data_IF_183563327490
#
_entry.id   IF_183563327490
#
_cell.length_a   1.000
_cell.length_b   1.000
_cell.length_c   1.000
_cell.angle_alpha   90.00
_cell.angle_beta   90.00
_cell.angle_gamma   90.00
#
_symmetry.space_group_name_H-M   'P 1'
#
loop_
_entity.id
_entity.type
_entity.pdbx_description
1 polymer ?
#
# COMPACT_ATOMS: atom_id res chain seq x y z
N UNK A 1 -1.29 -15.62 -2.08
CA UNK A 1 -1.01 -13.89 -1.49
C UNK A 1 0.15 -13.46 -2.92
N UNK A 2 -0.15 -12.58 -3.32
CA UNK A 2 1.08 -12.08 -3.88
C UNK A 2 2.18 -11.52 -3.39
N UNK A 3 3.07 -12.18 -3.12
CA UNK A 3 4.58 -11.76 -2.82
C UNK A 3 4.99 -9.75 -2.80
N UNK A 4 5.54 -9.02 -2.13
CA UNK A 4 5.48 -8.09 -2.24
C UNK A 4 7.15 -8.14 -2.22
N UNK A 5 7.66 -6.88 -3.44
CA UNK A 5 9.31 -7.20 -3.76
C UNK A 5 9.80 -6.14 -1.84
N UNK A 6 8.87 -5.34 -1.63
CA UNK A 6 9.60 -4.16 -0.37
C UNK A 6 8.31 -4.31 0.30
N UNK A 7 8.75 -3.89 1.42
CA UNK A 7 7.99 -3.65 2.99
C UNK A 7 8.02 -2.38 3.01
N UNK A 8 7.18 -1.35 3.29
CA UNK A 8 7.40 0.19 3.88
C UNK A 8 6.35 0.46 5.25
N UNK A 9 6.83 0.60 6.52
CA UNK A 9 5.77 0.94 8.01
C UNK A 9 6.04 2.23 7.83
N UNK A 10 4.91 3.11 7.76
CA UNK A 10 4.70 4.63 8.26
C UNK A 10 4.62 5.49 6.74
N UNK A 11 3.15 5.39 6.60
CA UNK A 11 2.72 6.33 5.67
C UNK A 11 2.47 7.75 5.96
N UNK A 12 3.19 8.46 6.32
CA UNK A 12 3.48 9.72 6.35
C UNK A 12 3.47 10.55 5.01
N UNK A 13 3.20 12.06 4.61
CA UNK A 13 3.80 12.49 2.74
C UNK A 13 5.12 12.03 2.32
N UNK A 14 6.30 11.93 3.38
CA UNK A 14 7.45 11.36 2.62
C UNK A 14 6.99 9.90 2.15
N UNK A 15 6.57 8.94 3.51
CA UNK A 15 6.46 7.53 2.72
C UNK A 15 5.60 7.24 1.50
N UNK A 16 4.55 7.73 1.62
CA UNK A 16 3.99 7.75 -0.06
C UNK A 16 4.39 8.13 -1.07
N UNK A 17 5.32 9.09 -0.89
CA UNK A 17 5.80 9.33 -2.16
C UNK A 17 6.94 8.65 -2.65
N UNK A 18 7.64 7.72 -1.26
CA UNK A 18 8.52 6.57 -1.73
C UNK A 18 8.18 5.50 -2.74
N UNK A 19 6.90 5.25 -1.93
CA UNK A 19 6.02 3.81 -2.13
C UNK A 19 5.53 4.39 -3.56
N UNK A 20 5.37 5.29 -4.24
CA UNK A 20 4.73 5.55 -5.26
C UNK A 20 5.82 5.70 -6.12
N UNK A 21 7.17 6.16 -6.27
CA UNK A 21 8.58 5.90 -6.91
C UNK A 21 8.94 4.72 -7.18
N UNK A 22 8.75 3.74 -5.84
CA UNK A 22 8.87 2.35 -6.22
C UNK A 22 7.82 1.56 -7.03
N UNK A 23 6.94 2.03 -6.77
CA UNK A 23 5.81 1.14 -7.80
C UNK A 23 6.01 1.71 -9.30
N UNK A 24 6.47 3.07 -9.41
CA UNK A 24 6.63 3.74 -10.71
C UNK A 24 7.53 2.87 -11.56
N UNK A 25 8.73 2.62 -10.69
CA UNK A 25 9.98 1.52 -11.26
C UNK A 25 9.59 0.22 -11.40
N UNK A 26 8.33 -0.17 -11.10
CA UNK A 26 7.88 -1.65 -11.16
C UNK A 26 7.70 -2.65 -10.36
N UNK A 27 8.29 -1.87 -8.82
CA UNK A 27 7.97 -2.85 -7.43
C UNK A 27 6.85 -2.73 -7.13
N UNK A 28 6.50 -4.57 -6.39
CA UNK A 28 5.47 -4.67 -5.72
C UNK A 28 5.93 -4.10 -4.25
N UNK A 29 4.94 -3.00 -3.83
CA UNK A 29 5.19 -2.67 -2.25
C UNK A 29 3.63 -3.17 -1.36
N UNK A 30 4.05 -3.85 0.04
CA UNK A 30 3.73 -3.73 0.72
C UNK A 30 3.95 -2.58 1.92
N UNK A 31 2.33 -2.01 2.17
CA UNK A 31 2.47 -0.84 3.26
C UNK A 31 1.82 -0.81 4.18
N UNK A 32 2.39 -0.48 5.83
CA UNK A 32 1.43 -0.81 6.54
C UNK A 32 1.47 0.38 7.09
N UNK A 33 0.69 0.84 8.06
CA UNK A 33 0.96 2.25 8.98
C UNK A 33 -0.19 2.14 10.19
N UNK A 34 0.49 2.53 12.04
CA UNK A 34 -0.57 2.18 12.88
C UNK A 34 -1.91 2.62 12.68
N UNK A 35 -2.43 4.15 12.26
CA UNK A 35 -3.42 5.04 11.75
C UNK A 35 -3.95 3.81 10.35
N UNK A 36 -4.87 2.75 10.38
CA UNK A 36 -5.62 2.32 9.33
C UNK A 36 -6.36 2.80 8.56
N UNK A 37 -7.18 4.47 8.93
CA UNK A 37 -7.41 5.18 7.79
C UNK A 37 -6.77 5.58 6.72
N UNK A 38 -5.53 6.03 7.32
CA UNK A 38 -4.13 6.85 6.24
C UNK A 38 -4.37 6.11 5.21
N UNK A 39 -3.98 4.04 5.35
CA UNK A 39 -3.72 3.27 4.31
C UNK A 39 -4.55 3.19 3.32
N UNK A 40 -5.70 2.92 3.83
CA UNK A 40 -7.19 3.46 3.44
C UNK A 40 -6.95 4.26 2.24
N UNK A 41 -7.17 5.71 2.72
CA UNK A 41 -6.99 6.36 1.65
C UNK A 41 -6.14 6.69 0.90
N UNK A 42 -4.90 6.39 1.35
CA UNK A 42 -4.06 6.18 0.39
C UNK A 42 -3.82 5.33 -0.81
N UNK A 43 -4.28 3.82 -0.81
CA UNK A 43 -4.75 2.56 -1.75
C UNK A 43 -5.96 3.30 -2.43
N UNK A 44 -6.67 4.03 -2.11
CA UNK A 44 -8.12 4.23 -2.96
C UNK A 44 -7.93 5.57 -3.80
N UNK A 45 -6.62 6.35 -2.75
CA UNK A 45 -6.51 7.72 -3.56
C UNK A 45 -5.55 7.34 -4.56
N UNK A 46 -4.18 7.99 -4.23
CA UNK A 46 -2.84 8.36 -4.47
C UNK A 46 -1.90 7.51 -5.23
N UNK A 47 -2.49 5.94 -4.46
CA UNK A 47 -1.89 4.41 -4.77
C UNK A 47 -2.76 3.52 -5.95
N UNK A 48 -3.91 3.82 -6.23
CA UNK A 48 -5.27 3.42 -6.82
C UNK A 48 -4.34 3.32 -8.16
N UNK A 49 -4.66 2.03 -8.25
CA UNK A 49 -4.27 1.45 -9.99
C UNK A 49 -2.33 1.60 -10.10
N UNK A 50 -1.98 0.93 -8.89
CA UNK A 50 -0.33 1.01 -8.63
C UNK A 50 -0.23 -0.46 -8.02
N UNK A 51 0.46 -0.91 -7.95
CA UNK A 51 1.04 -2.47 -7.48
C UNK A 51 1.64 -1.97 -5.88
N UNK A 52 0.76 -1.60 -5.21
CA UNK A 52 0.76 -0.96 -3.89
C UNK A 52 -0.02 -2.05 -3.03
N UNK A 53 -0.09 -2.89 -2.07
CA UNK A 53 -0.27 -3.94 -1.05
C UNK A 53 -0.59 -3.59 0.22
N UNK A 54 -1.83 -2.57 0.57
CA UNK A 54 -2.28 -2.39 1.74
C UNK A 54 -2.53 -3.74 2.77
N UNK A 55 -2.64 -3.41 4.41
CA UNK A 55 -2.44 -4.57 5.07
C UNK A 55 -4.39 -5.11 5.02
N UNK A 56 -4.21 -6.14 4.86
CA UNK A 56 -5.15 -7.20 4.75
C UNK A 56 -5.98 -6.95 6.06
N UNK A 57 -6.98 -6.13 6.27
CA UNK A 57 -8.05 -5.96 7.12
C UNK A 57 -9.37 -6.54 6.66
N UNK A 58 -9.77 -6.94 7.27
CA UNK A 58 -11.35 -7.96 7.36
C UNK A 58 -12.47 -7.42 5.95
N UNK A 59 -12.27 -6.27 5.55
CA UNK A 59 -13.08 -5.15 4.65
C UNK A 59 -12.34 -5.81 3.40
N UNK A 60 -11.04 -6.58 3.31
CA UNK A 60 -11.04 -7.01 2.04
C UNK A 60 -11.27 -8.37 1.63
N UNK A 61 -11.50 -9.26 2.64
CA UNK A 61 -11.99 -10.41 2.68
C UNK A 61 -13.11 -10.81 1.77
N UNK A 62 -13.43 -10.54 0.93
CA UNK A 62 -14.70 -11.58 -0.10
C UNK A 62 -14.13 -12.75 -0.72
N UNK A 63 -14.13 -14.21 0.17
CA UNK A 63 -14.02 -14.84 -0.64
C UNK A 63 -15.17 -14.93 -1.67
N UNK A 64 -13.95 -15.44 -2.48
CA UNK A 64 -14.42 -16.33 -3.69
C UNK A 64 -13.33 -17.27 -3.91
#
# INVERSE_FOLDING_TARGET
>A
MSEADIGVIGLAVMGENLVLNMANHGFTVAVYNRTTPRVDDFIEGRAKDKTIIGPITRRNWSIG
#
